data_IF_735848596311
#
_entry.id   IF_735848596311
#
_cell.length_a   1.000
_cell.length_b   1.000
_cell.length_c   1.000
_cell.angle_alpha   90.00
_cell.angle_beta   90.00
_cell.angle_gamma   90.00
#
_symmetry.space_group_name_H-M   'P 1'
#
loop_
_entity.id
_entity.type
_entity.pdbx_description
1 polymer ?
#
# COMPACT_ATOMS: atom_id res chain seq x y z
N UNK A 1 -14.24 8.49 9.06
CA UNK A 1 -14.61 7.13 9.73
C UNK A 1 -13.89 6.71 10.27
N UNK A 2 -13.71 6.57 11.54
CA UNK A 2 -13.15 6.01 12.98
C UNK A 2 -12.99 4.28 12.67
N UNK A 3 -13.65 3.93 11.69
CA UNK A 3 -13.18 2.29 11.59
C UNK A 3 -11.56 2.14 10.97
N UNK A 4 -11.28 2.88 10.67
CA UNK A 4 -9.71 2.61 9.35
C UNK A 4 -9.05 3.64 9.48
N UNK A 5 -8.23 3.86 10.61
CA UNK A 5 -7.49 4.23 11.30
C UNK A 5 -6.03 4.41 11.97
N UNK A 6 -5.67 4.68 13.04
CA UNK A 6 -4.32 4.29 13.42
C UNK A 6 -4.92 3.16 14.29
N UNK A 7 -5.55 2.91 14.74
CA UNK A 7 -5.72 1.37 15.41
C UNK A 7 -5.93 0.14 14.30
N UNK A 8 -6.59 0.38 12.88
CA UNK A 8 -6.88 -0.52 12.25
C UNK A 8 -5.33 -0.61 11.40
N UNK A 9 -4.70 0.30 11.03
CA UNK A 9 -3.05 -0.04 10.52
C UNK A 9 -2.24 -0.39 11.88
N UNK A 10 -2.60 -0.52 13.16
CA UNK A 10 -1.75 -1.36 14.23
C UNK A 10 -1.78 -2.47 13.59
N UNK A 11 -3.22 -3.15 13.74
CA UNK A 11 -3.83 -3.91 13.88
C UNK A 11 -2.93 -5.23 12.64
N UNK A 12 -2.92 -4.35 11.23
CA UNK A 12 -2.91 -5.19 10.17
C UNK A 12 -1.35 -5.66 9.96
N UNK A 13 -0.58 -4.27 10.56
CA UNK A 13 1.05 -4.36 10.55
C UNK A 13 1.31 -5.66 11.52
N UNK A 14 1.00 -5.41 12.69
CA UNK A 14 1.35 -6.64 13.86
C UNK A 14 0.80 -8.20 12.86
N UNK A 15 -0.20 -7.78 12.04
CA UNK A 15 -0.54 -9.45 11.69
C UNK A 15 0.41 -9.26 10.12
N UNK A 16 0.77 -8.99 9.25
CA UNK A 16 1.87 -8.70 8.82
C UNK A 16 3.19 -9.08 9.57
N UNK A 17 3.67 -8.52 10.68
CA UNK A 17 4.78 -8.73 11.33
C UNK A 17 5.27 -7.39 11.12
N UNK A 18 5.22 -6.65 10.06
CA UNK A 18 6.07 -5.44 10.03
C UNK A 18 6.20 -4.60 11.32
N UNK A 19 5.16 -4.59 12.12
CA UNK A 19 5.44 -4.05 12.85
C UNK A 19 5.94 -4.51 14.82
N UNK A 20 6.57 -4.05 15.27
CA UNK A 20 7.14 -5.25 16.39
C UNK A 20 5.53 -5.12 17.52
N UNK A 21 5.24 -6.25 17.85
CA UNK A 21 4.08 -6.19 18.87
C UNK A 21 4.19 -5.42 20.42
N UNK A 22 5.26 -4.84 20.49
CA UNK A 22 5.12 -3.53 22.11
C UNK A 22 4.84 -2.45 21.37
N UNK A 23 4.63 -2.01 19.84
CA UNK A 23 5.01 -0.69 19.34
C UNK A 23 2.89 -0.67 18.59
N UNK A 24 2.79 0.54 18.51
CA UNK A 24 1.29 0.80 18.11
C UNK A 24 2.00 2.11 16.68
N UNK A 25 0.70 1.74 15.90
CA UNK A 25 0.71 3.31 15.13
C UNK A 25 0.07 4.09 16.21
N UNK A 26 0.32 4.98 16.95
CA UNK A 26 -0.34 6.43 17.97
C UNK A 26 -1.12 7.28 16.37
N UNK A 27 -0.86 7.68 15.82
CA UNK A 27 -1.56 8.19 14.90
C UNK A 27 -1.41 8.40 13.49
N UNK A 28 -2.19 8.34 12.75
CA UNK A 28 -2.48 8.49 11.00
C UNK A 28 -2.86 9.91 11.15
N UNK A 29 -1.82 10.91 10.40
CA UNK A 29 -1.14 11.91 10.36
C UNK A 29 -1.80 12.47 9.58
N UNK A 30 -2.17 11.55 7.85
CA UNK A 30 -2.20 11.91 6.74
C UNK A 30 -2.51 10.41 6.31
N UNK A 31 -4.03 11.03 5.62
CA UNK A 31 -3.93 9.99 3.75
C UNK A 31 -4.62 10.44 2.56
N UNK A 32 -4.01 10.82 2.06
CA UNK A 32 -4.40 11.74 0.79
C UNK A 32 -4.63 10.71 -0.75
N UNK A 33 -5.42 10.71 -0.88
CA UNK A 33 -4.92 10.06 -2.31
C UNK A 33 -4.52 10.77 -3.91
N UNK A 34 -4.02 10.31 -4.33
CA UNK A 34 -3.11 11.07 -5.16
C UNK A 34 -3.64 11.08 -6.70
N UNK A 35 -3.93 12.12 -6.86
CA UNK A 35 -4.85 12.59 -8.24
C UNK A 35 -3.80 12.10 -9.40
N UNK A 36 -4.17 10.72 -9.82
CA UNK A 36 -3.84 10.75 -10.55
C UNK A 36 -4.63 10.71 -11.89
N UNK A 37 -4.23 11.54 -13.22
CA UNK A 37 -4.90 11.86 -14.43
C UNK A 37 -4.01 11.55 -15.22
N UNK A 38 -4.13 11.67 -16.37
CA UNK A 38 -3.67 11.46 -17.35
C UNK A 38 -2.64 10.26 -17.92
N UNK A 39 -1.61 10.48 -17.74
CA UNK A 39 -0.40 9.47 -17.84
C UNK A 39 -0.16 8.76 -16.58
N UNK A 40 -0.55 9.68 -15.26
CA UNK A 40 0.21 8.84 -14.43
C UNK A 40 -1.35 8.16 -13.60
N UNK A 41 -2.39 7.81 -14.49
CA UNK A 41 -3.12 6.48 -14.08
C UNK A 41 -2.53 5.51 -14.80
N UNK A 42 -1.50 5.54 -15.85
CA UNK A 42 -0.88 4.28 -16.46
C UNK A 42 0.06 3.40 -15.46
N UNK A 43 -0.34 3.42 -13.91
CA UNK A 43 0.38 2.40 -12.93
C UNK A 43 -0.98 1.78 -12.81
N UNK A 44 -1.29 0.03 -13.27
CA UNK A 44 -2.48 -0.91 -12.96
C UNK A 44 -2.45 -1.42 -12.09
N UNK A 45 -2.64 -0.49 -10.80
CA UNK A 45 -2.33 -1.08 -9.36
C UNK A 45 -4.12 -0.40 -8.33
N UNK A 46 -4.76 0.16 -9.24
CA UNK A 46 -5.92 1.08 -8.56
C UNK A 46 -5.64 2.43 -7.71
N UNK A 47 -6.18 2.73 -7.15
CA UNK A 47 -6.12 4.20 -6.48
C UNK A 47 -5.18 3.99 -5.61
N UNK A 48 -4.41 5.53 -5.22
CA UNK A 48 -2.91 5.22 -4.44
C UNK A 48 -3.43 6.37 -3.89
N UNK A 49 -2.70 6.20 -2.43
CA UNK A 49 -2.14 6.96 -1.08
C UNK A 49 -1.38 7.46 -0.67
N UNK A 50 -1.05 8.93 -0.38
CA UNK A 50 -0.05 8.75 0.48
C UNK A 50 -0.37 8.58 2.27
N UNK A 51 -0.06 8.16 2.80
CA UNK A 51 -0.25 7.55 4.60
C UNK A 51 1.19 8.42 5.26
N UNK A 52 1.25 9.41 5.97
CA UNK A 52 1.41 9.61 7.27
C UNK A 52 1.49 9.11 8.85
N UNK A 53 2.34 8.66 9.23
CA UNK A 53 2.04 7.90 10.66
C UNK A 53 2.83 8.18 11.39
N UNK A 54 2.71 8.57 12.66
CA UNK A 54 3.41 8.30 14.01
C UNK A 54 2.99 7.02 14.61
N UNK A 55 4.41 6.39 15.19
CA UNK A 55 4.40 4.91 16.04
C UNK A 55 4.47 5.88 17.30
N UNK A 56 3.72 5.07 18.54
CA UNK A 56 3.87 5.51 20.06
C UNK A 56 5.38 4.98 20.68
N UNK A 57 6.22 4.07 19.61
CA UNK A 57 7.95 4.35 20.02
C UNK A 57 8.20 4.64 18.73
N UNK A 58 8.80 5.72 18.23
CA UNK A 58 9.87 6.21 17.02
C UNK A 58 11.28 4.95 16.79
N UNK A 59 11.22 4.31 15.72
CA UNK A 59 12.22 3.65 15.51
C UNK A 59 13.03 3.82 13.98
N UNK A 60 14.46 4.13 13.46
CA UNK A 60 15.09 4.51 12.52
C UNK A 60 14.85 3.38 11.62
N UNK A 61 14.52 2.00 12.13
CA UNK A 61 13.44 0.94 11.14
C UNK A 61 12.05 0.74 10.38
N UNK A 62 11.94 1.96 11.08
CA UNK A 62 10.15 2.18 11.06
C UNK A 62 9.68 3.52 10.02
N UNK A 63 9.28 3.55 8.95
CA UNK A 63 8.92 4.86 8.07
C UNK A 63 7.77 5.27 8.73
N UNK A 64 7.60 6.50 8.28
CA UNK A 64 6.22 7.02 9.08
C UNK A 64 5.92 8.08 7.85
N UNK A 65 6.54 7.43 6.65
CA UNK A 65 5.45 8.20 5.19
C UNK A 65 5.38 6.98 4.49
N UNK A 66 4.24 6.44 4.26
CA UNK A 66 4.12 4.82 3.29
C UNK A 66 3.20 5.53 2.51
N UNK A 67 3.09 4.77 1.25
CA UNK A 67 2.47 4.69 -0.06
C UNK A 67 1.59 3.58 0.27
N UNK A 68 0.12 3.37 -0.13
CA UNK A 68 -0.48 2.60 -0.57
C UNK A 68 -1.45 2.17 -1.90
N UNK A 69 -1.69 1.16 -2.04
CA UNK A 69 -2.63 0.82 -3.37
C UNK A 69 -4.16 0.20 -2.88
N UNK A 70 -4.87 0.99 -3.71
CA UNK A 70 -6.29 0.06 -3.16
C UNK A 70 -7.11 -0.15 -4.63
N UNK A 71 -7.68 -1.16 -4.79
CA UNK A 71 -8.73 -1.50 -5.84
C UNK A 71 -9.77 -0.31 -6.35
N UNK A 72 -9.83 0.07 -7.42
CA UNK A 72 -10.59 1.13 -7.82
C UNK A 72 -12.16 0.52 -7.06
N UNK A 73 -12.88 1.58 -6.75
CA UNK A 73 -14.08 1.71 -6.75
C UNK A 73 -15.23 0.47 -7.60
N UNK A 74 -15.85 -0.43 -6.96
CA UNK A 74 -16.12 -1.57 -8.46
C UNK A 74 -17.64 -0.43 -8.87
N UNK A 75 -18.07 -0.21 -7.70
CA UNK A 75 -19.63 0.30 -7.91
C UNK A 75 -19.61 1.83 -8.81
N UNK A 76 -18.20 2.67 -8.53
CA UNK A 76 -18.10 3.78 -9.65
C UNK A 76 -18.51 3.92 -11.00
N UNK A 77 -18.35 3.34 -11.53
CA UNK A 77 -18.26 2.99 -13.13
C UNK A 77 -18.03 1.79 -13.23
N UNK A 78 -18.57 1.77 -15.15
CA UNK A 78 -18.26 0.15 -15.70
C UNK A 78 -16.64 0.34 -16.15
N UNK A 79 -16.26 1.45 -16.50
CA UNK A 79 -14.87 1.14 -16.11
C UNK A 79 -13.96 0.93 -14.99
N UNK A 80 -14.13 1.53 -14.07
CA UNK A 80 -13.56 1.22 -12.81
C UNK A 80 -13.70 -0.20 -12.47
N UNK A 81 -14.75 -1.01 -12.75
CA UNK A 81 -15.33 -2.31 -12.69
C UNK A 81 -14.65 -3.29 -13.26
N UNK A 82 -14.46 -2.70 -14.42
CA UNK A 82 -13.78 -3.87 -15.45
C UNK A 82 -11.99 -3.63 -15.22
N UNK A 83 -11.43 -2.55 -15.01
CA UNK A 83 -10.40 -2.76 -14.39
C UNK A 83 -9.92 -3.29 -13.15
N UNK A 84 -10.58 -3.54 -12.32
CA UNK A 84 -10.79 -3.79 -11.04
C UNK A 84 -10.86 -5.63 -11.25
N UNK A 85 -11.74 -5.64 -12.45
CA UNK A 85 -11.39 -7.52 -12.57
C UNK A 85 -10.42 -7.86 -13.34
N UNK A 86 -9.50 -6.91 -14.07
CA UNK A 86 -8.48 -7.18 -15.00
C UNK A 86 -7.47 -7.35 -14.01
N UNK A 87 -7.36 -5.99 -13.15
CA UNK A 87 -5.91 -6.38 -12.44
C UNK A 87 -6.11 -6.79 -11.14
N UNK A 88 -7.21 -7.27 -10.58
CA UNK A 88 -7.02 -7.94 -9.51
C UNK A 88 -7.74 -9.77 -9.55
N UNK A 89 -7.97 -10.29 -10.88
CA UNK A 89 -8.16 -11.46 -11.24
C UNK A 89 -7.76 -11.81 -12.34
N UNK A 90 -7.87 -11.25 -13.50
CA UNK A 90 -7.33 -11.89 -14.76
C UNK A 90 -6.01 -11.58 -14.84
N UNK A 91 -5.10 -10.31 -15.12
CA UNK A 91 -3.84 -10.17 -15.14
C UNK A 91 -3.11 -10.29 -13.63
N UNK A 92 -3.55 -10.48 -12.61
CA UNK A 92 -2.92 -10.24 -11.18
C UNK A 92 -1.58 -9.55 -11.22
N UNK A 93 -1.98 -8.19 -11.35
CA UNK A 93 -0.79 -7.39 -12.16
C UNK A 93 -0.04 -6.90 -10.74
N UNK A 94 -0.64 -6.92 -9.36
CA UNK A 94 -0.26 -6.40 -8.30
C UNK A 94 0.95 -7.64 -7.65
N UNK A 95 0.72 -8.77 -8.00
CA UNK A 95 1.61 -9.78 -7.79
C UNK A 95 3.18 -9.65 -7.65
N UNK A 96 3.65 -9.24 -8.91
CA UNK A 96 5.16 -8.82 -9.26
C UNK A 96 5.45 -8.13 -8.06
N UNK A 97 5.38 -7.15 -8.15
CA UNK A 97 5.35 -6.27 -6.54
C UNK A 97 5.43 -7.37 -5.01
N UNK A 98 4.44 -7.92 -5.05
CA UNK A 98 4.69 -8.31 -3.67
C UNK A 98 5.86 -9.33 -3.76
N UNK A 99 5.73 -10.01 -5.24
CA UNK A 99 7.10 -11.39 -5.03
C UNK A 99 8.42 -10.34 -5.47
N UNK A 100 8.53 -9.55 -6.04
CA UNK A 100 9.74 -8.84 -5.79
C UNK A 100 9.74 -8.27 -4.22
N UNK A 101 9.16 -7.73 -3.33
CA UNK A 101 9.20 -6.96 -1.70
C UNK A 101 9.38 -8.49 -1.11
N UNK A 102 8.74 -9.88 -1.44
CA UNK A 102 9.04 -10.62 -0.47
C UNK A 102 10.04 -11.80 -0.82
N UNK A 103 10.33 -11.65 -2.09
CA UNK A 103 11.09 -12.77 -2.43
C UNK A 103 12.85 -12.33 -3.05
N UNK A 104 12.64 -11.13 -2.91
CA UNK A 104 13.92 -10.06 -3.87
C UNK A 104 14.66 -9.03 -2.98
N UNK A 105 14.36 -8.94 -1.79
CA UNK A 105 14.60 -8.04 -0.74
C UNK A 105 16.24 -8.53 -0.59
N UNK A 106 16.31 -9.53 0.04
CA UNK A 106 17.38 -9.88 0.20
C UNK A 106 18.33 -10.46 -0.84
N UNK A 107 18.01 -10.13 -1.93
CA UNK A 107 19.05 -10.74 -2.96
C UNK A 107 19.69 -9.72 -3.99
N UNK A 108 18.82 -8.46 -4.05
CA UNK A 108 19.09 -7.36 -4.59
C UNK A 108 20.07 -6.45 -4.02
N UNK A 109 21.28 -6.06 -4.49
CA UNK A 109 22.26 -5.23 -4.23
C UNK A 109 21.91 -4.10 -3.62
N UNK A 110 20.77 -3.53 -4.12
CA UNK A 110 20.29 -2.38 -3.35
C UNK A 110 19.17 -2.49 -2.81
N UNK A 111 19.08 -1.21 -2.16
CA UNK A 111 17.11 -0.97 -1.75
C UNK A 111 16.12 -1.25 -2.63
N UNK A 112 15.62 -1.89 -2.05
CA UNK A 112 13.95 -1.55 -2.50
C UNK A 112 13.10 -1.38 -1.21
N UNK A 113 11.45 -0.57 -1.62
CA UNK A 113 10.90 -0.28 -0.38
C UNK A 113 10.73 -1.00 0.37
N UNK A 114 10.43 -0.78 1.50
CA UNK A 114 9.92 -2.13 3.01
C UNK A 114 8.37 -2.38 2.18
N UNK A 115 7.96 -3.48 2.54
CA UNK A 115 6.78 -3.86 2.35
C UNK A 115 6.11 -4.06 3.93
N UNK A 116 4.93 -3.04 3.99
CA UNK A 116 4.45 -3.22 5.27
C UNK A 116 3.52 -3.43 5.22
N UNK A 117 2.52 -3.93 4.60
CA UNK A 117 1.20 -5.07 4.30
C UNK A 117 0.63 -5.13 3.10
N UNK A 118 0.38 -6.24 2.94
CA UNK A 118 0.01 -6.70 1.95
C UNK A 118 -1.29 -7.55 2.14
N UNK A 119 -2.60 -7.03 1.65
CA UNK A 119 -3.79 -8.53 1.63
C UNK A 119 -4.67 -8.30 -0.07
N UNK A 120 -4.10 -9.82 -0.52
CA UNK A 120 -4.33 -10.30 -1.29
C UNK A 120 -5.78 -10.74 -2.11
N UNK A 121 -6.97 -10.74 -2.15
CA UNK A 121 -8.66 -11.48 -2.23
C UNK A 121 -8.63 -11.33 -3.59
N UNK A 122 -8.26 -12.39 -4.87
CA UNK A 122 -8.68 -12.71 -6.12
C UNK A 122 -10.03 -13.11 -5.87
N UNK A 123 -10.89 -13.33 -4.94
CA UNK A 123 -12.25 -13.78 -5.17
C UNK A 123 -13.23 -12.79 -4.98
N UNK A 124 -12.84 -12.04 -3.86
CA UNK A 124 -14.03 -10.44 -3.76
C UNK A 124 -13.07 -9.23 -5.04
N UNK A 125 -11.50 -9.82 -5.41
CA UNK A 125 -10.86 -8.68 -5.29
C UNK A 125 -10.75 -7.31 -4.98
N UNK A 126 -11.08 -7.70 -3.64
CA UNK A 126 -10.25 -6.43 -2.73
C UNK A 126 -8.64 -6.78 -2.34
N UNK A 127 -8.16 -5.49 -2.57
CA UNK A 127 -6.56 -5.35 -1.63
C UNK A 127 -6.33 -4.51 -1.07
N UNK A 128 -5.27 -5.12 -0.44
CA UNK A 128 -4.56 -3.23 0.26
C UNK A 128 -3.47 -3.86 0.25
N UNK A 129 -2.52 -3.18 -0.57
CA UNK A 129 -0.45 -3.11 -0.56
C UNK A 129 0.08 -1.67 -0.02
N UNK A 130 0.47 -1.60 1.00
CA UNK A 130 1.11 -0.56 1.67
C UNK A 130 2.70 -0.93 1.70
N UNK A 131 3.17 0.26 1.24
CA UNK A 131 4.86 0.13 0.92
C UNK A 131 5.73 1.34 1.89
N UNK A 132 6.68 1.54 1.69
CA UNK A 132 7.43 2.57 1.86
C UNK A 132 7.28 3.32 0.69
N UNK A 133 7.20 5.06 1.21
CA UNK A 133 6.86 6.34 0.29
C UNK A 133 8.16 6.14 -0.07
N UNK A 134 8.80 6.27 -1.31
CA UNK A 134 10.29 6.52 -1.88
C UNK A 134 10.10 7.96 -2.30
N UNK A 135 10.79 9.18 -1.75
CA UNK A 135 11.26 10.30 -1.98
C UNK A 135 11.68 10.53 -3.89
N UNK A 136 10.68 11.11 -4.69
CA UNK A 136 11.18 11.24 -5.49
C UNK A 136 11.40 13.31 -5.36
N UNK A 137 12.80 13.01 -6.20
CA UNK A 137 13.02 14.47 -6.55
C UNK A 137 12.25 15.48 -7.59
N UNK A 138 11.76 16.30 -7.23
CA UNK A 138 10.95 17.07 -8.42
C UNK A 138 11.73 16.82 -9.91
N UNK A 139 13.08 15.93 -10.63
CA UNK A 139 13.15 15.74 -11.99
C UNK A 139 13.53 14.30 -12.03
N UNK A 140 13.12 13.41 -11.04
CA UNK A 140 13.21 12.05 -11.17
C UNK A 140 12.27 11.33 -12.90
#
# INVERSE_FOLDING_TARGET
SSRFGAQWLTSALHAAGTLPKDNNVAKLVLCEELPTTGFDIAGGAGMKSFITVEYARPDPALHTELFAKFPWDYFESATGKQYRMQISTYGDMDSQELMTNFAMEHLLPFRIPKLYFCDISRETTNYMLIVERIPFSKRG
#
